data_IF_801493683643
#
_entry.id   IF_801493683643
#
_cell.length_a   1.000
_cell.length_b   1.000
_cell.length_c   1.000
_cell.angle_alpha   90.00
_cell.angle_beta   90.00
_cell.angle_gamma   90.00
#
_symmetry.space_group_name_H-M   'P 1'
#
loop_
_entity.id
_entity.type
_entity.pdbx_description
1 polymer ?
#
# COMPACT_ATOMS: atom_id res chain seq x y z
N UNK A 1 -3.59 -32.49 1.59
CA UNK A 1 -3.89 -33.04 2.91
C UNK A 1 -2.71 -32.18 3.49
N UNK A 2 -3.29 -31.51 4.68
CA UNK A 2 -2.35 -30.82 5.65
C UNK A 2 -2.69 -31.99 7.10
N UNK A 3 -1.48 -32.23 7.50
CA UNK A 3 -1.10 -32.80 8.57
C UNK A 3 -1.48 -31.90 9.35
N UNK A 4 -2.06 -32.17 10.51
CA UNK A 4 -2.52 -31.37 12.04
C UNK A 4 -2.69 -30.24 11.55
N UNK A 5 -4.27 -30.21 12.07
CA UNK A 5 -5.14 -28.74 11.85
C UNK A 5 -5.30 -27.64 13.03
N UNK A 6 -3.86 -27.06 13.00
CA UNK A 6 -3.72 -26.34 13.58
C UNK A 6 -3.63 -24.57 12.58
N UNK A 7 -4.40 -23.77 12.57
CA UNK A 7 -4.23 -22.65 12.10
C UNK A 7 -3.56 -21.49 12.01
N UNK A 8 -2.82 -21.05 11.64
CA UNK A 8 -1.85 -20.04 12.27
C UNK A 8 -2.06 -19.17 11.84
N UNK A 9 -2.65 -18.15 12.42
CA UNK A 9 -3.37 -16.93 12.21
C UNK A 9 -1.92 -15.63 12.36
N UNK A 10 -1.54 -15.41 11.16
CA UNK A 10 -0.84 -13.95 10.80
C UNK A 10 -1.18 -12.85 11.27
N UNK A 11 -0.82 -11.67 11.70
CA UNK A 11 -1.23 -10.72 11.78
C UNK A 11 -0.16 -9.81 10.93
N UNK A 12 -0.93 -9.02 9.75
CA UNK A 12 -0.32 -8.25 9.08
C UNK A 12 -0.76 -6.83 9.65
N UNK A 13 0.72 -6.29 9.43
CA UNK A 13 0.79 -5.05 10.00
C UNK A 13 0.89 -3.70 8.84
N UNK A 14 0.52 -2.63 9.36
CA UNK A 14 0.13 -1.23 8.21
C UNK A 14 1.50 -0.34 8.82
N UNK A 15 2.57 0.23 8.27
CA UNK A 15 3.26 0.86 8.68
C UNK A 15 2.72 2.27 8.98
N UNK A 16 2.08 2.49 8.48
CA UNK A 16 1.34 3.93 8.62
C UNK A 16 -0.41 4.12 8.45
N UNK A 17 -1.13 4.41 9.44
CA UNK A 17 -2.60 4.96 9.30
C UNK A 17 -2.76 6.63 9.29
N UNK A 18 -2.38 7.30 8.64
CA UNK A 18 -3.03 8.34 8.11
C UNK A 18 -4.74 9.30 8.18
N UNK A 19 -5.12 9.86 9.51
CA UNK A 19 -6.46 10.12 9.17
C UNK A 19 -6.21 11.68 9.17
N UNK A 20 -6.96 12.41 8.14
CA UNK A 20 -7.63 13.69 8.30
C UNK A 20 -8.68 14.49 7.35
N UNK A 21 -9.82 14.32 8.47
CA UNK A 21 -11.19 14.79 8.73
C UNK A 21 -11.73 13.28 8.06
N UNK A 22 -12.16 13.31 7.11
CA UNK A 22 -13.18 12.26 6.03
C UNK A 22 -12.26 11.53 4.99
N UNK A 23 -10.74 11.46 5.38
CA UNK A 23 -9.89 11.09 3.98
C UNK A 23 -9.59 9.87 5.44
N UNK A 24 -8.82 8.79 5.23
CA UNK A 24 -8.10 7.97 5.65
C UNK A 24 -7.02 7.46 4.49
N UNK A 25 -6.08 7.08 4.73
CA UNK A 25 -4.70 6.19 3.91
C UNK A 25 -4.16 5.66 4.92
N UNK A 26 -4.19 4.43 4.34
CA UNK A 26 -3.30 3.35 4.83
C UNK A 26 -1.82 3.40 3.92
N UNK A 27 -0.49 3.25 4.24
CA UNK A 27 0.81 4.03 3.39
C UNK A 27 1.39 2.25 4.14
N UNK A 28 2.03 2.00 3.17
CA UNK A 28 2.90 1.26 3.35
C UNK A 28 4.81 1.63 2.22
N UNK A 29 5.91 1.42 3.42
CA UNK A 29 6.91 1.89 2.66
C UNK A 29 7.54 1.08 2.21
N UNK A 30 8.42 0.73 0.93
CA UNK A 30 9.30 0.03 0.29
C UNK A 30 10.30 0.67 -0.31
N UNK A 31 11.30 -0.18 0.02
CA UNK A 31 12.77 0.35 -0.48
C UNK A 31 12.78 0.05 -2.20
N UNK A 32 12.39 -0.93 -2.46
CA UNK A 32 11.79 -1.38 -3.98
C UNK A 32 10.59 -2.53 -4.23
N UNK A 33 10.53 -2.72 -5.54
CA UNK A 33 9.56 -3.68 -5.76
C UNK A 33 9.85 -4.14 -7.04
N UNK A 34 11.22 -5.20 -6.88
CA UNK A 34 11.48 -5.45 -7.93
C UNK A 34 11.18 -6.94 -8.47
N UNK A 35 10.17 -7.36 -7.56
CA UNK A 35 9.35 -8.88 -8.25
C UNK A 35 8.05 -8.73 -7.79
N UNK A 36 7.34 -9.34 -8.52
CA UNK A 36 5.48 -9.40 -8.08
C UNK A 36 5.94 -10.23 -6.52
N UNK A 37 6.48 -10.94 -6.09
CA UNK A 37 6.06 -11.70 -5.03
C UNK A 37 6.85 -10.59 -3.83
N UNK A 38 7.52 -9.60 -4.05
CA UNK A 38 8.00 -8.44 -3.52
C UNK A 38 6.37 -7.60 -2.94
N UNK A 39 5.97 -7.30 -4.29
CA UNK A 39 4.77 -6.24 -4.51
C UNK A 39 3.93 -6.77 -3.98
N UNK A 40 3.09 -8.18 -3.85
CA UNK A 40 2.20 -8.74 -3.13
C UNK A 40 2.57 -8.90 -1.83
N UNK A 41 3.66 -9.00 -1.50
CA UNK A 41 4.40 -8.51 0.16
C UNK A 41 3.88 -7.90 0.66
N UNK A 42 4.26 -6.81 0.17
CA UNK A 42 3.81 -5.14 0.47
C UNK A 42 2.30 -4.72 0.50
N UNK A 43 1.97 -5.67 -0.43
CA UNK A 43 0.10 -4.74 -0.23
C UNK A 43 -0.68 -5.64 0.37
N UNK A 44 -0.04 -7.20 0.97
CA UNK A 44 -0.71 -8.23 1.49
C UNK A 44 -1.58 -7.81 3.00
N UNK A 45 -1.08 -6.83 3.63
CA UNK A 45 -1.66 -5.82 4.71
C UNK A 45 -3.20 -4.71 4.20
N UNK A 46 -2.60 -4.40 3.47
CA UNK A 46 -3.38 -3.13 2.51
C UNK A 46 -4.61 -4.11 2.05
N UNK A 47 -4.93 -5.23 1.08
CA UNK A 47 -5.72 -6.00 0.64
C UNK A 47 -6.39 -6.44 1.70
N UNK A 48 -5.80 -6.90 3.28
CA UNK A 48 -6.97 -7.42 4.01
C UNK A 48 -7.88 -6.42 4.95
N UNK A 49 -7.46 -5.05 4.61
CA UNK A 49 -8.64 -4.31 5.39
C UNK A 49 -9.65 -3.97 4.36
N UNK A 50 -10.67 -4.18 4.48
CA UNK A 50 -12.19 -4.26 4.09
C UNK A 50 -12.67 -2.87 4.60
N UNK A 51 -12.55 -2.18 3.96
CA UNK A 51 -13.07 -0.63 3.57
C UNK A 51 -12.45 -0.24 2.23
N UNK A 52 -13.13 1.11 1.81
CA UNK A 52 -13.19 2.00 0.91
C UNK A 52 -11.75 2.76 0.97
N UNK A 53 -11.33 3.34 2.17
CA UNK A 53 -10.41 4.20 1.84
C UNK A 53 -9.30 4.08 1.41
N UNK A 54 -8.08 5.46 0.62
CA UNK A 54 -6.97 4.74 -0.16
C UNK A 54 -5.98 4.28 0.50
N UNK A 55 -5.64 3.28 -0.37
CA UNK A 55 -4.29 2.52 0.22
C UNK A 55 -3.38 2.87 -0.82
N UNK A 56 -1.97 3.18 -0.70
CA UNK A 56 -0.65 4.00 -0.81
C UNK A 56 0.17 3.29 -0.67
N UNK A 57 0.82 2.43 -1.48
CA UNK A 57 2.75 2.01 -1.35
C UNK A 57 3.45 3.45 -1.92
N UNK A 58 4.60 3.90 -0.78
CA UNK A 58 5.78 5.11 -1.40
C UNK A 58 7.06 3.68 -1.54
N UNK A 59 7.54 3.99 -2.66
CA UNK A 59 8.50 3.11 -2.98
C UNK A 59 9.59 4.00 -3.59
N UNK A 60 10.84 3.88 -3.41
CA UNK A 60 12.10 4.45 -3.72
C UNK A 60 12.26 4.64 -5.17
N UNK A 61 11.92 3.04 -5.70
CA UNK A 61 12.49 2.74 -6.59
C UNK A 61 11.28 2.53 -8.35
N UNK A 62 9.83 3.38 -7.67
CA UNK A 62 8.79 3.53 -8.69
C UNK A 62 9.40 4.76 -9.54
N UNK A 63 9.03 4.46 -10.79
CA UNK A 63 9.04 5.31 -11.83
C UNK A 63 8.01 6.26 -12.01
N UNK A 64 6.97 6.21 -11.86
CA UNK A 64 5.50 6.86 -12.12
C UNK A 64 4.61 6.44 -11.24
N UNK A 65 3.94 7.39 -10.42
CA UNK A 65 2.69 7.58 -9.53
C UNK A 65 1.53 6.50 -10.73
N UNK A 66 1.25 5.62 -10.27
CA UNK A 66 -0.02 4.45 -11.05
C UNK A 66 -0.85 3.53 -9.70
N UNK A 67 -1.66 3.40 -10.60
CA UNK A 67 -2.98 2.41 -9.50
C UNK A 67 -2.28 0.95 -9.82
N UNK A 68 -2.16 0.23 -9.29
CA UNK A 68 -2.63 -1.09 -9.74
C UNK A 68 -3.87 -2.23 -10.10
N UNK A 69 -3.93 -3.38 -10.14
CA UNK A 69 -5.26 -3.81 -10.27
C UNK A 69 -6.20 -3.84 -9.14
N UNK A 70 -5.69 -3.77 -7.93
CA UNK A 70 -6.76 -3.80 -6.47
C UNK A 70 -6.86 -2.09 -5.99
N UNK A 71 -6.15 -0.73 -7.05
CA UNK A 71 -6.68 0.26 -6.42
C UNK A 71 -6.08 1.05 -5.55
N UNK A 72 -4.57 0.33 -5.42
CA UNK A 72 -3.47 0.34 -4.72
C UNK A 72 -2.92 1.47 -5.26
N UNK A 73 -2.24 3.06 -4.77
CA UNK A 73 -1.88 3.59 -5.58
C UNK A 73 -0.16 3.48 -5.33
N UNK A 74 0.26 3.09 -6.19
CA UNK A 74 2.08 3.34 -6.15
C UNK A 74 2.75 4.71 -6.28
N UNK A 75 3.22 4.86 -5.39
CA UNK A 75 3.66 6.54 -5.20
C UNK A 75 5.11 6.58 -4.89
N UNK A 76 6.04 7.28 -5.94
CA UNK A 76 7.52 7.57 -6.08
C UNK A 76 7.41 8.46 -5.02
N UNK A 77 8.91 7.95 -3.80
CA UNK A 77 9.72 8.76 -2.90
C UNK A 77 9.67 9.71 -2.96
N UNK A 78 10.43 10.38 -4.05
CA UNK A 78 10.70 11.84 -4.68
C UNK A 78 9.05 12.27 -4.38
N UNK A 79 8.40 11.94 -5.56
CA UNK A 79 6.86 12.25 -5.96
C UNK A 79 6.37 13.40 -4.58
N UNK A 80 5.90 11.88 -3.47
CA UNK A 80 5.72 12.07 -2.10
C UNK A 80 6.26 13.25 -1.08
N UNK A 81 7.76 13.17 -1.29
CA UNK A 81 8.70 14.30 -0.76
C UNK A 81 8.42 15.24 -1.15
N UNK A 82 8.33 15.67 -2.81
CA UNK A 82 8.09 16.97 -2.71
C UNK A 82 6.63 17.72 -3.62
N UNK A 83 5.50 17.13 -3.64
CA UNK A 83 4.62 17.78 -3.87
C UNK A 83 3.61 17.39 -2.29
N UNK A 84 3.48 18.63 -1.70
CA UNK A 84 2.16 18.70 -1.32
C UNK A 84 1.06 17.66 -1.19
N UNK A 85 0.39 17.75 -2.18
CA UNK A 85 -0.83 17.26 -2.47
C UNK A 85 -0.31 15.74 -3.25
N UNK A 86 0.67 14.76 -3.03
CA UNK A 86 1.20 14.00 -3.73
C UNK A 86 0.25 12.29 -3.44
N UNK A 87 -1.01 12.63 -2.20
CA UNK A 87 -1.75 11.89 -1.71
C UNK A 87 -3.30 12.23 -2.56
N UNK A 88 -3.25 13.31 -2.48
CA UNK A 88 -4.49 13.42 -2.95
C UNK A 88 -5.01 13.33 -4.97
N UNK A 89 -4.36 12.60 -5.42
CA UNK A 89 -4.11 12.09 -6.77
C UNK A 89 -5.95 12.14 -7.07
N UNK A 90 -6.42 13.60 -7.22
CA UNK A 90 -7.59 13.64 -7.96
C UNK A 90 -7.60 13.78 -9.62
N UNK A 91 -7.50 12.55 -10.18
CA UNK A 91 -8.07 12.67 -11.83
C UNK A 91 -9.46 13.58 -12.09
N UNK A 92 -9.21 14.64 -12.81
CA UNK A 92 -10.29 15.26 -13.01
C UNK A 92 -10.64 14.61 -14.36
#
# INVERSE_FOLDING_TARGET
MFADGKSTRTQLEVDFVCNQTSRRYYIQSALSLPTKEKLQQEEASLLHINDSFQKVIIAKDAIISHYNDDGILILPLFEFLLHENALQHVRV
#
